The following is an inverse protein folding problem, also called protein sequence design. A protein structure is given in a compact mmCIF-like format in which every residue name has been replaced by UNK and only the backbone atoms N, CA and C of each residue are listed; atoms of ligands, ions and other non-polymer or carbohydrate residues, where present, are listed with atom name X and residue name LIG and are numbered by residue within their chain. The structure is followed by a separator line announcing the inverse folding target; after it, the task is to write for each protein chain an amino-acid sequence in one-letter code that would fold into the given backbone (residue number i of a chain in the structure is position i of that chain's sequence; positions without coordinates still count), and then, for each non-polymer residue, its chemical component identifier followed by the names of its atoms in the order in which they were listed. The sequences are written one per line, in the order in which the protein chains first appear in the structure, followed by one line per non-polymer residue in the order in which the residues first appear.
data_IF_190989765227
#
_entry.id   IF_190989765227
#
_cell.length_a   1.000
_cell.length_b   1.000
_cell.length_c   1.000
_cell.angle_alpha   90.00
_cell.angle_beta   90.00
_cell.angle_gamma   90.00
#
_symmetry.space_group_name_H-M   'P 1'
#
loop_
_entity.id
_entity.type
_entity.pdbx_description
1 polymer ?
#
# COMPACT_ATOMS: atom_id res chain seq x y z
N UNK A 1 9.52 -21.21 -21.84
CA UNK A 1 7.87 -20.29 -22.00
C UNK A 1 8.15 -19.09 -21.35
N UNK A 2 7.57 -18.23 -22.51
CA UNK A 2 7.33 -16.42 -21.98
C UNK A 2 6.21 -16.49 -21.60
N UNK A 3 5.81 -16.56 -20.32
CA UNK A 3 4.92 -16.44 -19.54
C UNK A 3 4.64 -14.59 -19.28
N UNK A 4 3.94 -14.51 -20.09
CA UNK A 4 3.34 -12.80 -20.58
C UNK A 4 2.82 -11.81 -19.02
N UNK A 5 3.68 -10.83 -19.20
CA UNK A 5 3.43 -10.26 -17.70
C UNK A 5 2.16 -9.56 -17.67
N UNK A 6 0.99 -10.00 -17.16
CA UNK A 6 0.01 -9.03 -16.98
C UNK A 6 -0.07 -7.87 -15.70
N UNK A 7 -0.54 -6.93 -16.23
CA UNK A 7 -0.80 -5.60 -15.03
C UNK A 7 -1.50 -6.54 -13.95
N UNK A 8 -2.15 -7.39 -14.10
CA UNK A 8 -2.82 -7.42 -12.92
C UNK A 8 -1.82 -8.23 -11.53
N UNK A 9 -0.78 -8.85 -12.65
CA UNK A 9 -0.12 -9.35 -11.17
C UNK A 9 0.98 -8.42 -10.82
N UNK A 10 1.70 -6.93 -11.66
CA UNK A 10 2.14 -6.17 -11.28
C UNK A 10 1.22 -5.53 -10.01
N UNK A 11 -0.08 -5.50 -10.10
CA UNK A 11 -1.22 -4.27 -8.87
C UNK A 11 -0.93 -6.01 -7.53
N UNK A 12 -1.02 -6.39 -8.03
CA UNK A 12 -1.37 -7.82 -6.72
C UNK A 12 -0.21 -7.66 -6.20
N UNK A 13 1.32 -7.42 -6.53
CA UNK A 13 2.54 -7.80 -5.69
C UNK A 13 2.75 -6.23 -4.96
N UNK A 14 1.53 -5.26 -5.58
CA UNK A 14 2.15 -3.53 -4.43
C UNK A 14 1.69 -3.84 -3.16
N UNK A 15 0.67 -5.20 -2.48
CA UNK A 15 0.13 -5.36 -1.32
C UNK A 15 1.18 -5.33 -0.51
N UNK A 16 2.00 -6.09 -0.99
CA UNK A 16 3.64 -6.15 -0.62
C UNK A 16 4.34 -5.37 0.28
N UNK A 17 4.42 -4.45 0.17
CA UNK A 17 4.54 -2.60 0.18
C UNK A 17 4.16 -2.08 1.22
N UNK A 18 2.27 -2.66 1.45
CA UNK A 18 1.98 -2.05 2.32
C UNK A 18 2.00 -3.16 3.69
N UNK A 19 2.44 -4.17 2.94
CA UNK A 19 2.21 -5.12 4.73
C UNK A 19 3.82 -4.95 4.73
N UNK A 20 4.92 -4.64 4.35
CA UNK A 20 6.24 -4.49 4.88
C UNK A 20 6.21 -3.06 5.54
N UNK A 21 5.46 -1.87 4.73
CA UNK A 21 5.57 -0.65 5.72
C UNK A 21 4.56 -0.75 7.41
N UNK A 22 3.94 -1.58 7.29
CA UNK A 22 2.91 -1.87 8.15
C UNK A 22 3.31 -2.22 9.12
N UNK A 23 4.77 -3.75 9.25
CA UNK A 23 5.57 -4.21 9.71
C UNK A 23 6.04 -3.50 10.46
N UNK A 24 7.50 -2.41 9.45
CA UNK A 24 7.76 -1.71 10.04
C UNK A 24 7.19 -0.62 10.89
N UNK A 25 6.38 -0.02 10.60
CA UNK A 25 5.69 0.88 11.39
C UNK A 25 5.44 0.37 12.66
N UNK A 26 5.41 -0.49 12.68
CA UNK A 26 4.87 -1.62 14.05
C UNK A 26 5.75 -1.80 14.91
N UNK A 27 6.51 -1.86 14.19
CA UNK A 27 7.95 -2.02 15.33
C UNK A 27 8.49 -0.56 15.93
N UNK A 28 8.60 0.58 15.27
CA UNK A 28 8.61 2.09 15.53
C UNK A 28 7.49 2.44 16.80
N UNK A 29 6.31 2.02 16.20
CA UNK A 29 5.06 2.50 17.15
C UNK A 29 4.76 1.83 18.75
N UNK A 30 5.72 0.58 18.83
CA UNK A 30 5.99 0.15 20.04
C UNK A 30 6.52 0.83 21.37
N UNK A 31 6.17 0.84 22.29
CA UNK A 31 6.90 1.87 23.56
C UNK A 31 7.93 0.55 24.04
N UNK A 32 7.92 -0.79 24.19
CA UNK A 32 9.08 -1.81 24.18
C UNK A 32 10.15 -2.00 23.36
N UNK A 33 10.79 -1.27 23.40
CA UNK A 33 11.88 -1.45 22.22
C UNK A 33 12.74 -2.72 22.56
N UNK A 34 12.95 -3.78 21.93
CA UNK A 34 14.29 -4.89 21.75
C UNK A 34 15.03 -4.78 20.49
N UNK A 35 16.33 -5.56 21.27
CA UNK A 35 17.47 -5.04 20.30
C UNK A 35 17.20 -6.18 19.27
N UNK A 36 16.64 -6.68 18.87
CA UNK A 36 16.51 -7.98 17.39
C UNK A 36 15.46 -7.14 16.57
N UNK A 37 14.71 -5.88 17.09
CA UNK A 37 13.65 -5.25 15.85
C UNK A 37 14.99 -4.20 14.93
N UNK A 38 16.30 -3.91 15.42
CA UNK A 38 16.97 -3.56 14.33
C UNK A 38 17.42 -4.79 13.70
N UNK A 39 17.64 -6.09 13.99
CA UNK A 39 18.02 -7.17 12.82
C UNK A 39 16.42 -7.11 11.87
N UNK A 40 15.44 -7.59 12.60
CA UNK A 40 14.34 -7.58 11.53
C UNK A 40 14.03 -6.24 11.07
N UNK A 41 14.39 -4.96 10.82
CA UNK A 41 14.33 -3.93 10.24
C UNK A 41 15.30 -3.79 8.96
N UNK A 42 16.87 -4.62 9.32
CA UNK A 42 17.32 -4.65 8.66
C UNK A 42 17.24 -5.75 7.27
N UNK A 43 16.26 -6.76 7.71
CA UNK A 43 16.12 -7.77 7.25
C UNK A 43 15.18 -7.20 6.38
N UNK A 44 13.77 -6.69 6.90
CA UNK A 44 12.55 -6.13 5.97
C UNK A 44 13.59 -5.03 5.02
N UNK A 45 14.78 -4.36 5.30
CA UNK A 45 15.19 -3.67 4.27
C UNK A 45 15.65 -4.15 3.12
N UNK A 46 16.62 -5.82 3.08
CA UNK A 46 16.71 -6.44 2.18
C UNK A 46 16.03 -6.80 1.74
N UNK A 47 14.61 -7.26 1.73
CA UNK A 47 13.33 -8.20 1.56
C UNK A 47 13.20 -6.91 0.49
N UNK A 48 13.06 -5.70 1.01
CA UNK A 48 12.28 -4.87 0.37
C UNK A 48 13.13 -3.98 -0.44
N UNK A 49 14.13 -4.18 -0.39
CA UNK A 49 15.20 -3.89 -2.17
C UNK A 49 14.95 -4.96 -2.75
N UNK A 50 15.51 -6.16 -2.70
CA UNK A 50 15.49 -7.60 -3.56
C UNK A 50 13.73 -7.18 -4.56
N UNK A 51 12.89 -7.42 -3.42
CA UNK A 51 11.20 -6.88 -4.20
C UNK A 51 11.34 -5.49 -5.38
N UNK A 52 11.90 -4.58 -4.80
CA UNK A 52 12.33 -3.25 -5.46
C UNK A 52 12.52 -3.62 -6.63
N UNK A 53 13.40 -4.71 -6.85
CA UNK A 53 14.85 -5.02 -8.09
C UNK A 53 13.68 -6.10 -9.26
N UNK A 54 13.27 -6.45 -8.23
CA UNK A 54 12.24 -7.90 -8.67
C UNK A 54 10.87 -7.30 -9.63
N UNK A 55 10.14 -6.13 -8.92
CA UNK A 55 9.43 -5.16 -9.61
C UNK A 55 9.74 -4.48 -10.50
N UNK A 56 10.90 -3.87 -10.76
CA UNK A 56 11.30 -3.05 -11.88
C UNK A 56 11.97 -3.94 -13.05
N UNK A 57 12.12 -5.32 -13.15
CA UNK A 57 12.53 -5.79 -14.35
C UNK A 57 10.81 -6.68 -14.56
N UNK A 58 9.85 -6.73 -13.91
CA UNK A 58 8.65 -7.13 -14.36
C UNK A 58 7.91 -5.88 -14.97
N UNK A 59 7.69 -4.85 -14.35
CA UNK A 59 7.65 -3.58 -14.87
C UNK A 59 7.94 -3.18 -16.36
N UNK A 60 9.59 -3.76 -16.33
CA UNK A 60 10.59 -3.28 -17.79
C UNK A 60 9.94 -4.35 -18.87
N UNK A 61 9.50 -5.50 -18.82
CA UNK A 61 9.12 -6.46 -19.15
C UNK A 61 8.03 -6.35 -19.41
N UNK A 62 6.62 -5.94 -18.49
CA UNK A 62 5.22 -5.16 -19.07
C UNK A 62 5.19 -4.58 -20.17
N UNK A 63 5.83 -3.45 -20.02
CA UNK A 63 6.35 -2.22 -20.95
C UNK A 63 6.66 -2.80 -22.35
N UNK A 64 7.29 -3.94 -22.68
CA UNK A 64 8.48 -4.38 -24.07
C UNK A 64 6.80 -5.27 -24.18
N UNK A 65 5.99 -5.97 -23.73
CA UNK A 65 4.70 -6.81 -24.75
C UNK A 65 3.74 -6.12 -25.38
N UNK A 66 3.71 -4.75 -25.46
CA UNK A 66 2.50 -3.80 -25.89
C UNK A 66 1.59 -4.08 -24.68
N UNK A 67 1.47 -2.33 -24.43
CA UNK A 67 0.58 -2.08 -22.79
C UNK A 67 -1.01 -1.68 -23.57
N UNK A 68 -1.55 -2.56 -22.24
CA UNK A 68 -2.90 -2.71 -22.08
C UNK A 68 -3.61 -1.39 -21.67
N UNK A 69 -4.03 -0.48 -22.89
CA UNK A 69 -4.50 0.88 -22.28
C UNK A 69 -5.58 0.54 -21.62
N UNK A 70 -6.36 -0.05 -22.00
CA UNK A 70 -7.92 -0.24 -20.83
C UNK A 70 -7.42 -0.78 -19.80
N UNK A 71 -6.26 -1.42 -19.79
CA UNK A 71 -6.23 -2.05 -18.17
C UNK A 71 -5.46 -1.36 -17.50
N UNK A 72 -4.64 -0.02 -18.21
CA UNK A 72 -4.09 1.04 -17.32
C UNK A 72 -5.33 2.22 -17.00
N UNK A 73 -6.39 2.60 -17.90
CA UNK A 73 -6.91 3.53 -17.73
C UNK A 73 -8.13 3.33 -16.12
N UNK A 74 -8.22 1.52 -16.58
CA UNK A 74 -8.60 1.05 -15.17
C UNK A 74 -8.26 1.25 -13.88
N UNK A 75 -6.60 1.33 -13.98
CA UNK A 75 -5.51 1.42 -12.96
C UNK A 75 -5.84 2.60 -12.39
N UNK A 76 -5.93 3.09 -13.49
CA UNK A 76 -6.25 5.39 -12.80
C UNK A 76 -7.52 5.03 -12.23
N UNK A 77 -8.50 4.84 -12.80
CA UNK A 77 -9.86 4.69 -12.28
C UNK A 77 -9.80 4.22 -10.61
N UNK A 78 -9.38 2.97 -10.14
CA UNK A 78 -9.03 2.77 -9.08
C UNK A 78 -8.42 3.37 -8.26
N UNK A 79 -7.01 4.49 -8.72
CA UNK A 79 -6.28 4.85 -8.23
C UNK A 79 -6.72 6.36 -7.98
N UNK A 80 -7.49 6.52 -8.44
CA UNK A 80 -8.36 7.80 -8.38
C UNK A 80 -9.36 7.87 -6.76
N UNK A 81 -10.43 6.87 -7.27
CA UNK A 81 -11.53 6.18 -6.31
C UNK A 81 -10.63 5.85 -4.76
N UNK A 82 -9.38 5.31 -4.73
CA UNK A 82 -8.32 5.20 -3.63
C UNK A 82 -8.11 6.24 -2.93
N UNK A 83 -7.43 7.05 -3.98
CA UNK A 83 -7.34 8.51 -3.23
C UNK A 83 -7.87 9.36 -2.56
N UNK A 84 -9.38 9.47 -3.36
CA UNK A 84 -10.52 9.89 -2.44
C UNK A 84 -10.97 9.89 -1.53
N UNK A 85 -11.12 8.47 -1.06
CA UNK A 85 -11.31 8.27 0.21
C UNK A 85 -10.26 7.94 0.87
N UNK A 86 -9.15 7.89 0.60
CA UNK A 86 -8.25 7.80 1.71
C UNK A 86 -8.15 9.78 2.09
N UNK A 87 -8.10 10.65 1.25
CA UNK A 87 -8.54 12.08 1.61
C UNK A 87 -9.91 12.17 2.37
N UNK A 88 -10.79 11.57 2.05
CA UNK A 88 -11.50 11.46 3.25
C UNK A 88 -11.55 10.97 4.69
N UNK A 89 -10.52 9.90 4.79
CA UNK A 89 -10.23 9.16 5.89
C UNK A 89 -9.08 10.23 6.77
N UNK A 90 -8.35 10.89 5.80
CA UNK A 90 -6.98 11.78 6.92
C UNK A 90 -7.75 12.99 7.13
N UNK A 91 -9.07 13.77 6.38
CA UNK A 91 -9.91 14.74 6.90
C UNK A 91 -10.85 14.55 8.23
N UNK A 92 -11.18 13.22 8.40
CA UNK A 92 -12.32 12.55 9.70
C UNK A 92 -10.43 12.91 10.60
N UNK A 93 -9.55 12.46 10.48
CA UNK A 93 -8.78 11.87 11.14
C UNK A 93 -8.07 13.15 11.47
N UNK A 94 -7.32 14.37 10.79
CA UNK A 94 -7.11 15.35 11.35
C UNK A 94 -8.32 15.91 12.07
N UNK A 95 -9.20 16.46 11.92
CA UNK A 95 -10.85 16.89 12.64
C UNK A 95 -10.71 16.37 14.10
N UNK A 96 -10.78 15.16 13.80
CA UNK A 96 -11.31 13.89 15.35
C UNK A 96 -10.12 14.35 16.10
N UNK A 97 -8.49 14.43 15.59
CA UNK A 97 -7.59 14.66 16.44
C UNK A 97 -7.50 15.86 16.95
N UNK A 98 -8.10 17.07 16.20
CA UNK A 98 -7.94 18.53 16.68
C UNK A 98 -9.27 18.25 17.54
N UNK A 99 -10.41 17.94 17.59
CA UNK A 99 -11.57 17.85 18.86
C UNK A 99 -10.98 17.47 19.97
N UNK A 100 -10.38 15.64 20.07
CA UNK A 100 -10.54 14.91 20.48
C UNK A 100 -8.77 15.17 21.62
N UNK A 101 -7.98 15.86 20.54
CA UNK A 101 -6.38 16.47 21.51
C UNK A 101 -6.43 17.55 22.71
N UNK A 102 -8.11 18.12 22.48
CA UNK A 102 -8.34 19.20 23.54
C UNK A 102 -8.95 18.59 24.82
N UNK A 103 -9.30 16.98 24.64
CA UNK A 103 -10.13 16.59 25.88
C UNK A 103 -8.65 15.12 26.51
N UNK A 104 -7.30 15.46 25.95
CA UNK A 104 -6.18 14.31 25.85
C UNK A 104 -6.50 12.88 25.67
N UNK A 105 -7.74 12.85 24.92
CA UNK A 105 -8.95 11.30 24.62
C UNK A 105 -7.62 10.71 23.42
N UNK A 106 -7.06 11.37 22.45
CA UNK A 106 -6.15 10.97 21.50
C UNK A 106 -4.43 11.04 21.69
N UNK A 107 -4.10 9.46 21.34
CA UNK A 107 -2.77 9.72 21.79
C UNK A 107 -2.27 9.83 20.19
N UNK A 108 -1.16 10.29 20.32
CA UNK A 108 0.01 10.37 18.53
C UNK A 108 0.05 9.09 18.12
N UNK A 109 0.40 8.10 18.67
CA UNK A 109 0.26 6.18 18.22
C UNK A 109 -0.59 5.96 17.26
N UNK A 110 -2.35 6.11 17.76
CA UNK A 110 -3.43 6.26 17.16
C UNK A 110 -3.37 7.06 16.03
N UNK A 111 -3.60 8.17 15.85
CA UNK A 111 -3.60 9.09 14.76
C UNK A 111 -2.08 7.98 13.40
N UNK A 112 -1.20 7.96 13.75
CA UNK A 112 -0.35 7.18 13.00
C UNK A 112 -0.38 5.59 12.55
N UNK A 113 -1.15 4.79 13.85
CA UNK A 113 -2.16 3.85 13.29
C UNK A 113 -2.71 3.63 12.52
N UNK A 114 -3.95 4.51 12.62
CA UNK A 114 -5.00 4.57 11.61
C UNK A 114 -4.66 5.19 10.03
N UNK A 115 -3.49 5.97 10.33
CA UNK A 115 -2.99 6.65 8.63
C UNK A 115 -2.08 5.07 8.18
N UNK A 116 -1.50 4.37 8.71
CA UNK A 116 -0.78 2.78 8.10
C UNK A 116 -2.04 2.02 8.03
N UNK A 117 -3.16 1.75 8.58
CA UNK A 117 -4.09 0.74 8.42
C UNK A 117 -4.58 1.61 7.09
N UNK A 118 -4.50 2.36 7.41
CA UNK A 118 -6.04 3.06 5.99
C UNK A 118 -5.28 2.80 4.81
N UNK A 119 -3.82 2.78 4.52
CA UNK A 119 -3.20 2.77 3.47
C UNK A 119 -3.34 1.10 3.43
N UNK A 120 -2.86 0.29 4.28
CA UNK A 120 -3.30 -1.52 4.17
C UNK A 120 -4.44 -1.65 3.57
N UNK A 121 -5.67 -1.34 4.01
CA UNK A 121 -6.89 -1.38 3.55
C UNK A 121 -6.98 -0.87 2.48
N UNK A 122 -6.68 0.02 2.15
CA UNK A 122 -6.73 0.94 0.49
C UNK A 122 -5.92 0.36 -0.42
N UNK A 123 -4.82 -0.21 0.02
CA UNK A 123 -4.02 -1.50 -0.83
C UNK A 123 -4.73 -2.95 -1.40
N UNK A 124 -5.14 -3.43 -0.59
CA UNK A 124 -6.50 -4.32 -0.64
C UNK A 124 -7.55 -3.97 -1.61
N UNK A 125 -8.43 -3.24 -1.01
CA UNK A 125 -9.17 -2.51 -1.72
C UNK A 125 -9.08 -2.13 -3.40
N UNK A 126 -8.04 -1.78 -3.62
CA UNK A 126 -7.23 -0.87 -4.86
C UNK A 126 -6.97 -2.20 -5.61
N UNK A 127 -6.59 -3.73 -5.23
CA UNK A 127 -6.41 -4.98 -5.83
C UNK A 127 -7.46 -5.01 -5.90
N UNK A 128 -8.12 -5.50 -5.21
CA UNK A 128 -9.74 -5.89 -5.53
C UNK A 128 -10.28 -5.54 -6.55
N UNK A 129 -10.95 -3.64 -6.44
CA UNK A 129 -11.53 -3.11 -7.18
C UNK A 129 -10.65 -3.37 -8.86
N UNK A 130 -9.42 -3.27 -8.85
CA UNK A 130 -8.99 -3.44 -10.31
C UNK A 130 -9.31 -4.97 -10.96
N UNK A 131 -9.18 -6.04 -9.74
CA UNK A 131 -9.37 -7.64 -10.60
C UNK A 131 -10.35 -7.82 -10.68
N UNK A 132 -11.30 -6.83 -10.19
CA UNK A 132 -13.26 -6.73 -10.41
C UNK A 132 -13.28 -6.06 -11.46
N UNK A 133 -13.30 -4.96 -11.89
CA UNK A 133 -12.79 -4.29 -13.11
C UNK A 133 -12.69 -5.78 -14.49
N UNK A 134 -10.92 -5.66 -14.62
CA UNK A 134 -10.64 -6.20 -14.82
C UNK A 134 -11.24 -7.42 -16.06
N UNK A 135 -11.91 -8.25 -14.90
CA UNK A 135 -12.72 -9.37 -14.76
C UNK A 135 -13.91 -9.13 -15.92
N UNK A 136 -14.62 -7.82 -15.16
CA UNK A 136 -15.70 -7.24 -16.11
C UNK A 136 -15.47 -6.63 -17.33
N UNK A 137 -14.49 -6.19 -18.30
CA UNK A 137 -14.14 -5.70 -19.03
C UNK A 137 -14.47 -4.50 -19.33
N UNK A 138 -14.74 -3.62 -18.09
CA UNK A 138 -15.27 -2.34 -17.88
C UNK A 138 -14.34 -1.69 -17.50
#
# INVERSE_FOLDING_TARGET
MNKKVSLKEIVGTKIVYAIILTSYYWMWARTDWEDWYLTAQYVLGCVLIAFFLFQYVRIKNYKKEGVDEMAEQNLKRCDSICLKIFVGVMVVVAFGAAILGHANAVNTGFIGWTIVLSILVLSIIRTVMFVVMDSKGV
#
